data_IF_250920165886
#
_entry.id   IF_250920165886
#
_cell.length_a   1.000
_cell.length_b   1.000
_cell.length_c   1.000
_cell.angle_alpha   90.00
_cell.angle_beta   90.00
_cell.angle_gamma   90.00
#
_symmetry.space_group_name_H-M   'P 1'
#
loop_
_entity.id
_entity.type
_entity.pdbx_description
1 polymer ?
#
# COMPACT_ATOMS: atom_id res chain seq x y z
N UNK A 1 -17.59 -11.78 8.07
CA UNK A 1 -17.38 -10.61 6.92
C UNK A 1 -15.65 -10.00 7.35
N UNK A 2 -14.75 -9.87 6.20
CA UNK A 2 -13.25 -9.09 6.77
C UNK A 2 -13.56 -7.63 6.53
N UNK A 3 -12.60 -7.11 7.20
CA UNK A 3 -12.95 -5.37 7.68
C UNK A 3 -11.91 -4.89 6.50
N UNK A 4 -11.57 -5.85 5.23
CA UNK A 4 -10.95 -5.41 4.16
C UNK A 4 -12.24 -5.58 2.78
N UNK A 5 -12.25 -4.79 2.16
CA UNK A 5 -12.92 -4.56 0.73
C UNK A 5 -11.75 -4.63 -0.48
N UNK A 6 -11.78 -5.95 -1.10
CA UNK A 6 -10.70 -6.07 -2.54
C UNK A 6 -12.07 -6.19 -3.52
N UNK A 7 -11.36 -5.08 -4.63
CA UNK A 7 -12.12 -4.44 -5.82
C UNK A 7 -10.49 -4.44 -6.70
N UNK A 8 -11.45 -5.22 -8.32
CA UNK A 8 -10.49 -5.13 -9.34
C UNK A 8 -10.60 -4.39 -10.65
N UNK A 9 -10.40 -4.16 -11.44
CA UNK A 9 -10.92 -3.27 -12.42
C UNK A 9 -10.85 -4.56 -13.52
N UNK A 10 -12.03 -5.21 -14.21
CA UNK A 10 -12.13 -5.96 -15.46
C UNK A 10 -11.13 -5.74 -16.66
N UNK A 11 -11.32 -4.54 -16.83
CA UNK A 11 -10.24 -3.60 -17.86
C UNK A 11 -8.79 -3.83 -17.52
N UNK A 12 -8.49 -3.70 -16.78
CA UNK A 12 -6.80 -3.85 -16.13
C UNK A 12 -6.46 -5.36 -15.73
N UNK A 13 -7.45 -6.15 -15.55
CA UNK A 13 -7.06 -7.09 -14.72
C UNK A 13 -7.34 -8.65 -15.70
N UNK A 14 -6.61 -9.06 -16.41
CA UNK A 14 -4.90 -9.46 -15.65
C UNK A 14 -4.82 -7.89 -16.38
N UNK A 15 -3.43 -7.52 -16.01
CA UNK A 15 -2.77 -5.98 -16.77
C UNK A 15 -1.74 -7.22 -17.48
N UNK A 16 -2.61 -7.36 -18.58
CA UNK A 16 -2.26 -8.06 -19.86
C UNK A 16 -0.82 -8.26 -19.98
N UNK A 17 -0.08 -7.09 -20.28
CA UNK A 17 1.82 -6.82 -20.33
C UNK A 17 2.38 -7.27 -18.87
N UNK A 18 1.67 -7.45 -17.50
CA UNK A 18 2.59 -7.59 -16.34
C UNK A 18 2.28 -8.74 -15.69
N UNK A 19 0.68 -8.57 -15.87
CA UNK A 19 0.65 -10.14 -14.92
C UNK A 19 1.01 -11.38 -15.82
N UNK A 20 1.56 -11.80 -16.05
CA UNK A 20 2.28 -13.08 -17.61
C UNK A 20 1.47 -14.08 -16.94
N UNK A 21 -0.11 -14.44 -17.15
CA UNK A 21 -0.77 -15.39 -17.07
C UNK A 21 -1.63 -15.19 -15.43
N UNK A 22 -2.04 -14.27 -15.01
CA UNK A 22 -2.75 -14.81 -14.13
C UNK A 22 -3.84 -14.36 -14.14
N UNK A 23 -5.52 -14.93 -13.60
CA UNK A 23 -6.86 -14.62 -13.86
C UNK A 23 -7.36 -14.71 -12.60
N UNK A 24 -8.04 -14.04 -12.50
CA UNK A 24 -9.19 -14.41 -11.68
C UNK A 24 -9.31 -15.64 -10.55
N UNK A 25 -9.04 -16.67 -11.13
CA UNK A 25 -9.05 -18.11 -10.72
C UNK A 25 -7.48 -18.88 -9.84
N UNK A 26 -6.85 -17.64 -10.38
CA UNK A 26 -5.62 -17.93 -8.95
C UNK A 26 -5.40 -17.28 -7.72
N UNK A 27 -4.68 -17.64 -6.69
CA UNK A 27 -4.80 -17.34 -5.50
C UNK A 27 -4.15 -16.16 -5.23
N UNK A 28 -5.00 -14.97 -4.22
CA UNK A 28 -4.65 -13.41 -4.66
C UNK A 28 -2.68 -13.49 -4.07
N UNK A 29 -2.24 -14.55 -3.37
CA UNK A 29 -0.69 -14.46 -3.05
C UNK A 29 0.40 -14.81 -4.55
N UNK A 30 -0.43 -15.70 -5.33
CA UNK A 30 -0.11 -15.90 -7.08
C UNK A 30 -0.04 -14.57 -7.40
N UNK A 31 -1.08 -13.49 -7.72
CA UNK A 31 -1.45 -12.67 -8.30
C UNK A 31 -0.56 -11.30 -7.39
N UNK A 32 -0.02 -11.60 -6.23
CA UNK A 32 0.53 -10.02 -5.82
C UNK A 32 2.09 -10.42 -6.15
N UNK A 33 2.55 -11.91 -5.82
CA UNK A 33 3.12 -12.02 -6.50
C UNK A 33 3.68 -12.05 -7.96
N UNK A 34 3.23 -12.38 -8.40
CA UNK A 34 3.11 -12.08 -10.17
C UNK A 34 3.25 -10.17 -10.46
N UNK A 35 2.84 -9.92 -9.94
CA UNK A 35 2.92 -8.29 -9.47
C UNK A 35 4.43 -8.09 -8.87
N UNK A 36 4.38 -8.53 -7.88
CA UNK A 36 6.16 -8.22 -7.18
C UNK A 36 6.83 -8.58 -8.39
N UNK A 37 6.87 -10.02 -9.17
CA UNK A 37 8.22 -9.90 -10.24
C UNK A 37 8.61 -9.01 -10.92
N UNK A 38 7.52 -7.94 -11.52
CA UNK A 38 7.35 -7.16 -12.23
C UNK A 38 8.18 -5.69 -11.38
N UNK A 39 7.69 -5.91 -10.36
CA UNK A 39 8.60 -4.75 -9.31
C UNK A 39 9.68 -4.93 -9.62
N UNK A 40 10.69 -3.77 -9.78
CA UNK A 40 11.96 -3.49 -9.50
C UNK A 40 12.32 -3.87 -8.53
N UNK A 41 12.45 -4.72 -7.69
CA UNK A 41 13.13 -5.17 -6.16
C UNK A 41 14.32 -4.11 -6.02
N UNK A 42 14.30 -3.33 -5.08
CA UNK A 42 15.41 -2.27 -4.70
C UNK A 42 15.56 -1.04 -5.84
N UNK A 43 14.28 -0.61 -6.21
CA UNK A 43 14.19 0.10 -7.29
C UNK A 43 14.27 1.87 -6.52
N UNK A 44 13.42 1.66 -4.91
CA UNK A 44 14.26 3.05 -4.52
C UNK A 44 15.36 2.93 -4.24
N UNK A 45 15.87 4.16 -4.64
CA UNK A 45 15.91 5.25 -4.97
C UNK A 45 16.04 5.88 -6.35
N UNK A 46 15.36 4.87 -7.41
CA UNK A 46 15.26 5.60 -8.31
C UNK A 46 14.16 6.53 -8.69
N UNK A 47 13.49 6.57 -8.07
CA UNK A 47 12.07 7.15 -7.64
C UNK A 47 11.98 7.33 -6.23
N UNK A 48 11.34 8.36 -5.77
CA UNK A 48 10.62 8.55 -3.97
C UNK A 48 9.23 8.43 -4.19
N UNK A 49 8.65 8.60 -4.96
CA UNK A 49 6.98 8.70 -5.21
C UNK A 49 7.12 10.03 -5.15
N UNK A 50 5.77 10.30 -4.44
CA UNK A 50 5.29 11.78 -4.10
C UNK A 50 3.80 11.83 -3.77
N UNK A 51 3.75 12.80 -2.72
CA UNK A 51 2.65 13.63 -1.94
C UNK A 51 1.88 14.09 -2.42
N UNK A 52 0.52 13.51 -2.43
CA UNK A 52 -0.71 14.68 -2.97
C UNK A 52 -1.66 15.11 -1.74
N UNK A 53 -2.44 15.62 -2.40
CA UNK A 53 -3.61 16.42 -0.97
C UNK A 53 -2.98 16.92 0.17
N UNK A 54 -3.75 17.28 1.00
CA UNK A 54 -3.40 17.96 2.18
C UNK A 54 -3.91 17.51 3.70
N UNK A 55 -3.13 17.02 4.81
CA UNK A 55 -3.70 16.71 6.07
C UNK A 55 -3.80 17.61 7.05
N UNK A 56 -3.82 18.05 7.98
CA UNK A 56 -3.76 18.66 8.93
C UNK A 56 -2.42 18.77 9.70
N UNK A 57 -1.74 19.72 9.96
CA UNK A 57 -0.61 19.90 10.49
C UNK A 57 0.74 19.49 9.34
N UNK A 58 0.20 19.01 8.39
CA UNK A 58 1.25 17.96 7.36
C UNK A 58 2.28 19.71 6.33
N UNK A 59 3.42 19.07 6.03
CA UNK A 59 3.89 19.73 4.81
C UNK A 59 3.35 18.88 3.81
N UNK A 60 3.24 19.48 2.60
CA UNK A 60 2.72 18.87 1.22
C UNK A 60 3.69 18.38 0.61
N UNK A 61 5.09 18.90 0.89
CA UNK A 61 6.34 17.86 0.65
C UNK A 61 6.91 16.77 0.87
N UNK A 62 5.96 16.39 2.27
CA UNK A 62 6.00 15.43 3.34
C UNK A 62 5.26 14.91 3.78
N UNK A 63 4.33 14.53 3.45
CA UNK A 63 2.43 14.25 3.96
C UNK A 63 1.46 15.20 2.90
N UNK A 64 0.43 14.12 2.66
CA UNK A 64 -1.14 14.15 2.24
C UNK A 64 -1.90 13.16 2.16
N UNK A 65 -2.89 13.31 1.88
CA UNK A 65 -4.17 12.48 1.66
C UNK A 65 -3.72 11.06 0.54
N UNK A 66 -2.59 11.54 0.25
CA UNK A 66 -2.57 10.34 -0.90
C UNK A 66 -0.82 10.51 -1.42
N UNK A 67 -0.70 9.02 -1.60
CA UNK A 67 1.20 9.21 -1.96
C UNK A 67 1.21 8.06 -2.99
N UNK A 68 1.66 8.46 -4.05
CA UNK A 68 2.16 7.72 -5.43
C UNK A 68 2.95 7.16 -5.48
N UNK A 69 3.89 6.20 -5.84
CA UNK A 69 5.30 5.90 -6.32
C UNK A 69 4.78 4.90 -8.39
N UNK A 70 5.56 5.18 -8.89
CA UNK A 70 5.60 4.54 -10.04
C UNK A 70 7.15 4.52 -10.23
N UNK A 71 7.94 3.63 -11.03
CA UNK A 71 9.27 3.47 -11.55
C UNK A 71 8.64 3.29 -13.25
N UNK A 72 8.89 4.52 -13.43
CA UNK A 72 8.34 5.42 -14.82
C UNK A 72 8.71 4.23 -16.05
N UNK A 73 8.15 4.48 -17.25
CA UNK A 73 7.63 3.08 -17.89
C UNK A 73 6.48 2.58 -18.14
N UNK A 74 6.35 0.97 -18.33
CA UNK A 74 5.25 0.42 -18.28
C UNK A 74 5.13 -0.34 -16.62
N UNK A 75 6.35 -0.20 -15.84
CA UNK A 75 6.39 -1.04 -14.45
C UNK A 75 5.44 -0.71 -13.74
N UNK A 76 5.70 -1.62 -12.47
CA UNK A 76 4.87 -1.32 -12.06
C UNK A 76 4.55 0.19 -10.93
N UNK A 77 2.93 0.34 -10.73
CA UNK A 77 2.52 1.46 -9.47
C UNK A 77 2.16 0.91 -8.55
N UNK A 78 1.73 1.77 -7.44
CA UNK A 78 0.76 1.86 -6.31
C UNK A 78 0.46 3.22 -6.13
N UNK A 79 -0.69 3.25 -5.54
CA UNK A 79 -1.22 4.59 -5.15
C UNK A 79 -1.83 4.50 -3.83
N UNK A 80 -1.54 5.07 -2.14
CA UNK A 80 -2.05 5.17 -1.43
C UNK A 80 -3.06 6.27 -0.95
N UNK A 81 -3.91 6.10 -0.40
CA UNK A 81 -4.80 6.92 0.31
C UNK A 81 -5.11 6.78 2.12
N UNK A 82 -4.91 7.97 2.34
CA UNK A 82 -5.45 7.99 4.13
C UNK A 82 -4.80 9.18 4.52
N UNK A 83 -4.00 9.38 5.46
CA UNK A 83 -3.58 10.12 6.01
C UNK A 83 -1.94 10.26 6.53
N UNK A 84 -1.64 10.47 5.34
CA UNK A 84 0.17 10.05 5.33
C UNK A 84 1.13 11.01 5.65
N UNK A 85 2.59 10.51 6.30
CA UNK A 85 3.45 11.39 6.69
C UNK A 85 4.31 10.80 7.00
N UNK A 86 5.31 11.81 6.22
CA UNK A 86 7.16 11.20 6.27
C UNK A 86 7.82 12.26 7.15
N UNK A 87 8.75 11.79 8.37
CA UNK A 87 9.15 12.20 9.17
C UNK A 87 11.10 12.28 8.32
N UNK A 88 11.22 13.25 8.47
CA UNK A 88 12.70 13.70 7.48
C UNK A 88 13.50 14.55 8.71
N UNK A 89 14.22 14.35 9.25
CA UNK A 89 14.73 15.14 10.94
C UNK A 89 15.44 15.85 9.97
N UNK A 90 15.16 17.37 10.53
CA UNK A 90 15.52 18.43 10.04
C UNK A 90 15.28 19.22 8.75
N UNK A 91 14.36 18.21 8.18
CA UNK A 91 13.79 19.21 6.69
C UNK A 91 11.85 18.95 7.03
N UNK A 92 11.71 17.82 7.50
CA UNK A 92 10.02 17.76 8.02
C UNK A 92 9.93 18.42 9.49
N UNK A 93 9.27 19.18 9.73
CA UNK A 93 9.25 19.81 11.41
C UNK A 93 7.61 20.20 11.52
N UNK A 94 7.77 19.60 12.89
CA UNK A 94 8.64 19.66 14.16
C UNK A 94 9.87 18.84 14.28
N UNK A 95 11.08 18.91 14.66
CA UNK A 95 11.56 17.64 15.43
C UNK A 95 11.18 17.08 16.51
N UNK A 96 10.94 15.78 16.72
CA UNK A 96 10.32 14.78 17.47
C UNK A 96 11.21 14.07 18.10
N UNK A 97 11.67 14.51 19.59
CA UNK A 97 12.65 13.76 19.90
C UNK A 97 12.54 12.20 20.07
N UNK A 98 13.03 11.54 19.83
CA UNK A 98 12.90 10.12 20.13
C UNK A 98 12.32 9.20 18.16
N UNK A 99 12.17 10.27 17.65
CA UNK A 99 12.11 9.49 16.44
C UNK A 99 13.04 9.29 15.63
N UNK A 100 12.55 7.91 14.83
CA UNK A 100 13.83 7.69 14.05
C UNK A 100 13.63 8.30 12.38
N UNK A 101 14.39 9.06 12.07
CA UNK A 101 14.40 9.69 10.48
C UNK A 101 14.39 8.42 9.19
N UNK A 102 13.71 9.20 8.58
CA UNK A 102 13.02 8.44 7.52
C UNK A 102 12.00 7.25 7.80
N UNK A 103 11.32 8.18 8.33
CA UNK A 103 9.78 7.29 8.48
C UNK A 103 8.52 7.55 8.14
N UNK A 104 7.86 6.74 7.69
CA UNK A 104 6.66 6.66 7.25
C UNK A 104 5.37 6.39 8.23
N UNK A 105 4.46 7.57 8.42
CA UNK A 105 3.28 7.15 9.77
C UNK A 105 2.15 7.80 9.27
N UNK A 106 1.37 7.56 10.25
CA UNK A 106 0.04 7.81 9.98
C UNK A 106 -0.75 6.51 9.53
N UNK A 107 -1.88 6.78 8.35
CA UNK A 107 -2.58 5.92 8.54
C UNK A 107 -2.79 5.81 6.88
N UNK A 108 -3.44 4.57 6.72
CA UNK A 108 -3.36 3.96 5.09
C UNK A 108 -4.92 3.72 5.46
N UNK A 109 -5.74 4.13 4.30
CA UNK A 109 -7.38 4.30 3.88
C UNK A 109 -7.38 2.82 3.23
N UNK A 110 -6.66 3.15 2.01
CA UNK A 110 -6.61 2.26 0.64
C UNK A 110 -5.25 2.28 -0.19
N UNK A 111 -4.87 0.78 -0.85
CA UNK A 111 -3.89 0.49 -1.10
C UNK A 111 -4.57 -0.21 -2.83
N UNK A 112 -4.35 0.87 -3.70
CA UNK A 112 -4.19 0.62 -5.29
C UNK A 112 -3.01 0.06 -6.11
N UNK A 113 -2.70 -1.09 -6.55
CA UNK A 113 -1.89 -1.59 -7.27
C UNK A 113 -1.97 -1.83 -8.80
N UNK A 114 -0.74 -0.72 -9.73
CA UNK A 114 -1.35 -1.65 -11.32
C UNK A 114 -0.45 -1.11 -12.07
N UNK A 115 -0.14 -0.27 -12.76
CA UNK A 115 0.50 -0.13 -13.77
C UNK A 115 0.56 1.13 -14.16
N UNK A 116 2.00 1.85 -14.54
CA UNK A 116 1.79 3.41 -14.83
C UNK A 116 1.34 4.50 -13.54
N UNK A 117 1.40 5.62 -13.79
CA UNK A 117 1.06 6.35 -13.14
C UNK A 117 0.90 8.04 -13.94
N UNK A 118 -0.04 9.10 -13.85
CA UNK A 118 -0.01 9.98 -14.07
C UNK A 118 -0.80 11.00 -12.96
N UNK A 119 -0.73 12.49 -12.85
CA UNK A 119 -0.91 13.24 -11.83
C UNK A 119 -2.29 12.98 -10.80
N UNK A 120 -3.18 12.20 -11.19
CA UNK A 120 -3.87 11.84 -10.40
C UNK A 120 -3.90 10.55 -9.96
N UNK A 121 -3.25 9.52 -9.90
CA UNK A 121 -2.75 7.83 -9.36
C UNK A 121 -2.26 7.54 -10.05
N UNK A 122 -2.49 5.98 -10.26
CA UNK A 122 -2.14 4.61 -10.68
C UNK A 122 -3.20 4.70 -12.04
N UNK A 123 -2.71 4.77 -13.60
CA UNK A 123 -3.24 4.91 -14.97
C UNK A 123 -3.76 3.54 -14.76
N UNK A 124 -3.44 2.35 -14.63
CA UNK A 124 -4.06 0.96 -15.18
C UNK A 124 -4.01 0.37 -13.96
N UNK A 125 -5.29 0.46 -12.77
CA UNK A 125 -5.25 0.02 -11.98
C UNK A 125 -5.56 -1.15 -11.94
N UNK A 126 -5.02 -2.03 -11.10
CA UNK A 126 -5.60 -3.84 -11.32
C UNK A 126 -6.09 -4.33 -10.27
N UNK A 127 -5.79 -3.97 -9.42
CA UNK A 127 -6.61 -4.30 -7.40
C UNK A 127 -6.28 -2.57 -6.49
N UNK A 128 -7.49 -3.08 -6.08
CA UNK A 128 -8.05 -2.29 -4.84
C UNK A 128 -7.98 -2.59 -3.49
N UNK A 129 -7.19 -2.55 -2.47
CA UNK A 129 -7.23 -2.78 -0.86
C UNK A 129 -8.26 -1.87 -0.17
N UNK A 130 -9.06 -1.38 0.50
CA UNK A 130 -9.94 -1.20 0.96
C UNK A 130 -9.86 -1.47 2.47
N UNK A 131 -9.16 -0.88 3.13
CA UNK A 131 -9.18 -0.48 4.42
C UNK A 131 -9.63 0.46 5.43
N UNK A 132 -10.70 0.94 4.81
CA UNK A 132 -11.66 2.04 5.79
C UNK A 132 -12.47 1.80 7.24
N UNK A 133 -13.06 0.32 7.14
CA UNK A 133 -13.17 0.01 8.34
C UNK A 133 -12.24 -1.01 9.39
N UNK A 134 -10.53 -0.94 9.17
CA UNK A 134 -10.38 -1.25 10.27
C UNK A 134 -8.34 -0.77 9.15
N UNK A 135 -8.35 0.53 9.25
CA UNK A 135 -7.41 1.44 8.54
C UNK A 135 -5.83 0.58 9.29
N UNK A 136 -4.72 0.70 8.58
CA UNK A 136 -3.58 0.22 8.65
C UNK A 136 -3.09 1.45 9.42
N UNK A 137 -2.51 1.10 10.68
CA UNK A 137 -1.63 2.70 11.29
C UNK A 137 -0.44 2.17 11.69
N UNK A 138 0.20 3.26 11.98
CA UNK A 138 2.10 3.16 12.00
C UNK A 138 2.02 4.90 12.95
N UNK A 139 2.91 4.60 13.86
CA UNK A 139 3.47 5.54 14.55
C UNK A 139 5.04 6.16 14.62
N UNK A 140 4.68 7.06 14.47
CA UNK A 140 5.99 8.02 14.31
C UNK A 140 7.54 7.45 14.97
N UNK A 141 6.70 7.16 16.40
CA UNK A 141 7.71 6.48 17.59
C UNK A 141 7.67 4.75 17.28
N UNK A 142 7.14 4.65 17.07
CA UNK A 142 7.79 3.00 16.47
C UNK A 142 8.76 2.85 15.34
N UNK A 143 9.24 4.55 14.58
CA UNK A 143 10.01 3.94 13.64
C UNK A 143 9.88 3.15 12.35
N UNK A 144 10.80 2.97 11.80
CA UNK A 144 10.85 2.01 10.11
C UNK A 144 9.94 0.97 10.40
N UNK A 145 9.80 0.36 11.72
CA UNK A 145 9.05 -0.98 12.24
C UNK A 145 7.88 -0.62 12.15
N UNK A 146 7.12 0.34 11.84
CA UNK A 146 6.00 0.60 11.74
C UNK A 146 5.15 0.06 10.60
N UNK A 147 4.25 -0.37 10.64
CA UNK A 147 3.35 -1.54 9.34
C UNK A 147 2.77 -0.39 8.33
N UNK A 148 2.59 0.60 8.89
CA UNK A 148 2.81 2.17 7.62
C UNK A 148 4.36 2.28 6.77
N UNK A 149 4.99 1.76 7.60
CA UNK A 149 6.30 2.51 6.52
C UNK A 149 6.49 1.13 6.63
N UNK A 150 6.36 -0.10 6.65
CA UNK A 150 7.13 -1.70 6.09
C UNK A 150 5.81 -1.79 4.89
N UNK A 151 4.49 -1.26 5.08
CA UNK A 151 3.65 -1.68 3.79
C UNK A 151 3.93 -0.93 2.47
N UNK A 152 4.03 0.70 2.90
CA UNK A 152 4.62 1.73 1.68
C UNK A 152 6.19 1.48 0.82
N UNK A 153 7.01 1.26 2.03
CA UNK A 153 8.59 0.85 1.77
C UNK A 153 8.77 -0.91 1.14
N UNK A 154 7.86 -1.49 1.20
CA UNK A 154 7.92 -3.34 0.73
C UNK A 154 7.74 -2.45 -0.68
N UNK A 155 6.50 -1.96 -0.81
CA UNK A 155 5.63 -1.66 -1.99
C UNK A 155 6.82 -1.09 -3.04
N UNK A 156 7.12 -0.08 -2.76
CA UNK A 156 8.44 0.89 -3.24
C UNK A 156 9.51 0.54 -3.82
N UNK A 157 9.65 -0.82 -3.10
CA UNK A 157 10.82 -2.15 -3.50
C UNK A 157 10.32 -2.79 -4.25
N UNK A 158 9.71 -3.15 -4.79
CA UNK A 158 8.34 -4.37 -5.10
C UNK A 158 8.72 -5.53 -4.36
N UNK A 159 8.25 -5.42 -2.94
CA UNK A 159 7.93 -6.28 -2.35
C UNK A 159 6.49 -6.56 -1.88
N UNK A 160 5.72 -7.31 -1.90
CA UNK A 160 4.36 -7.57 -1.07
C UNK A 160 4.33 -8.48 -0.16
N UNK A 161 5.81 -8.78 0.59
CA UNK A 161 5.93 -9.17 1.66
C UNK A 161 6.84 -8.08 2.98
N UNK A 162 7.32 -7.06 2.32
CA UNK A 162 8.04 -6.36 3.11
C UNK A 162 9.78 -6.53 2.38
N UNK A 163 10.33 -5.16 2.82
CA UNK A 163 11.76 -5.36 1.95
C UNK A 163 12.79 -4.54 3.14
N UNK A 164 13.64 -4.97 3.51
CA UNK A 164 14.74 -4.28 4.36
C UNK A 164 15.15 -3.50 4.06
N UNK A 165 15.21 -2.25 4.56
CA UNK A 165 15.07 -0.82 4.28
C UNK A 165 17.03 -0.55 3.84
N UNK A 166 17.22 0.47 3.42
CA UNK A 166 18.33 1.21 3.08
C UNK A 166 19.40 1.72 4.06
N UNK A 167 19.10 1.96 4.96
CA UNK A 167 19.73 1.56 6.56
C UNK A 167 19.68 0.39 7.26
N UNK A 168 19.22 -0.98 6.95
CA UNK A 168 19.36 -2.13 7.41
C UNK A 168 18.32 -2.32 8.29
N UNK A 169 17.24 -1.92 8.57
CA UNK A 169 16.00 -2.20 9.11
C UNK A 169 15.55 -3.79 8.90
N UNK A 170 15.06 -4.47 9.39
CA UNK A 170 14.46 -5.91 8.86
C UNK A 170 12.99 -5.38 8.93
N UNK A 171 12.34 -5.38 7.73
CA UNK A 171 10.74 -5.37 7.94
C UNK A 171 10.28 -6.26 8.50
N UNK A 172 9.11 -5.93 9.24
CA UNK A 172 8.06 -6.69 10.16
C UNK A 172 6.84 -7.53 9.08
N UNK A 173 7.24 -6.86 8.23
CA UNK A 173 5.66 -7.24 7.16
C UNK A 173 5.52 -6.71 5.71
N UNK A 174 4.53 -6.56 4.76
CA UNK A 174 4.14 -6.29 3.87
C UNK A 174 3.06 -5.94 3.87
N UNK A 175 2.14 -5.84 2.64
CA UNK A 175 0.86 -5.99 1.86
C UNK A 175 0.68 -7.02 2.39
N UNK A 176 0.71 -8.48 2.57
CA UNK A 176 0.40 -9.97 2.75
C UNK A 176 -0.10 -9.94 3.93
N UNK A 177 0.96 -9.96 4.97
CA UNK A 177 0.82 -9.34 6.48
C UNK A 177 -0.41 -8.70 6.71
N UNK A 178 -0.44 -7.31 5.99
CA UNK A 178 -1.89 -6.42 6.69
C UNK A 178 -2.78 -7.00 6.00
N UNK A 179 -3.22 -7.90 4.98
CA UNK A 179 -4.16 -8.41 4.32
C UNK A 179 -4.73 -9.87 5.32
N UNK A 180 -3.68 -11.26 6.09
CA UNK A 180 -3.86 -11.70 6.45
C UNK A 180 -4.04 -11.39 7.81
N UNK A 181 -3.36 -10.40 9.02
CA UNK A 181 -3.99 -9.70 10.24
C UNK A 181 -4.62 -9.36 10.12
N UNK A 182 -6.28 -8.99 9.26
CA UNK A 182 -7.35 -8.76 8.67
C UNK A 182 -8.13 -10.02 8.34
N UNK A 183 -8.11 -11.27 8.06
CA UNK A 183 -8.81 -12.67 7.92
C UNK A 183 -8.82 -12.57 6.81
N UNK A 184 -8.09 -12.17 5.79
CA UNK A 184 -7.96 -12.55 4.18
C UNK A 184 -6.84 -13.91 4.33
N UNK A 185 -7.24 -14.72 4.10
CA UNK A 185 -6.81 -15.57 3.28
C UNK A 185 -5.92 -15.15 1.87
N UNK A 186 -5.08 -15.10 2.01
CA UNK A 186 -3.88 -14.41 0.70
C UNK A 186 -4.37 -16.18 -0.13
N UNK A 187 -4.16 -17.14 0.39
CA UNK A 187 -3.71 -18.38 -0.07
C UNK A 187 -5.24 -19.05 -1.34
N UNK A 188 -6.80 -18.07 -0.40
CA UNK A 188 -8.13 -18.42 -1.56
C UNK A 188 -7.86 -18.14 -2.53
N UNK A 189 -8.68 -18.34 -3.61
CA UNK A 189 -8.72 -18.39 -5.31
C UNK A 189 -9.50 -16.52 -5.26
N UNK A 190 -9.11 -16.18 -5.75
CA UNK A 190 -9.20 -14.57 -6.19
C UNK A 190 -10.86 -14.41 -6.37
N UNK A 191 -11.24 -14.71 -6.91
CA UNK A 191 -13.07 -14.75 -7.49
C UNK A 191 -13.81 -14.80 -6.21
N UNK A 192 -13.12 -15.46 -5.57
CA UNK A 192 -14.39 -15.95 -4.06
C UNK A 192 -13.84 -14.77 -3.15
N UNK A 193 -12.81 -13.91 -3.20
CA UNK A 193 -12.08 -12.84 -2.29
C UNK A 193 -12.96 -11.62 -3.20
N UNK A 194 -12.78 -11.09 -3.73
CA UNK A 194 -13.31 -9.73 -4.69
C UNK A 194 -14.69 -10.03 -4.87
N UNK A 195 -15.06 -8.39 -4.28
CA UNK A 195 -16.44 -8.41 -4.42
C UNK A 195 -17.21 -9.07 -3.14
N UNK A 196 -16.70 -9.91 -2.28
CA UNK A 196 -16.97 -10.67 -0.99
C UNK A 196 -17.51 -9.04 -0.41
N UNK A 197 -18.81 -9.15 0.50
CA UNK A 197 -19.41 -8.53 1.39
C UNK A 197 -18.59 -8.39 2.60
N UNK A 198 -17.86 -7.40 2.41
CA UNK A 198 -16.99 -6.01 3.21
C UNK A 198 -18.01 -5.63 4.00
N UNK A 199 -17.74 -4.97 5.25
CA UNK A 199 -18.13 -4.02 6.16
C UNK A 199 -17.65 -3.41 7.68
N UNK A 200 -17.97 -2.46 8.04
CA UNK A 200 -17.62 -2.35 9.13
C UNK A 200 -18.73 -2.68 10.15
N UNK A 201 -17.36 -2.98 11.48
CA UNK A 201 -18.80 -3.47 12.64
C UNK A 201 -19.81 -2.37 13.40
N UNK A 202 -19.80 -1.08 12.72
CA UNK A 202 -20.66 -0.15 13.32
C UNK A 202 -22.11 -0.21 12.33
N UNK A 203 -21.63 -0.60 11.01
CA UNK A 203 -22.79 -1.12 9.84
C UNK A 203 -23.86 -2.08 10.53
N UNK A 204 -23.17 -3.32 11.32
CA UNK A 204 -23.87 -4.45 12.07
C UNK A 204 -24.73 -3.75 13.40
N UNK A 205 -24.23 -2.81 13.73
CA UNK A 205 -25.05 -2.33 15.18
C UNK A 205 -26.39 -1.47 14.55
N UNK A 206 -26.32 -1.27 13.46
CA UNK A 206 -27.31 -0.04 13.17
C UNK A 206 -28.70 -1.13 11.96
N UNK A 207 -28.22 -2.29 11.86
CA UNK A 207 -29.02 -3.05 11.23
C UNK A 207 -29.82 -3.83 11.69
N UNK A 208 -29.44 -4.05 13.31
CA UNK A 208 -30.14 -5.18 14.28
C UNK A 208 -31.19 -4.83 15.25
#
# INVERSE_FOLDING_TARGET
MSSVCITYDDANFPLDDFFVQTTVNNTLREILYAWQDNGLAGSHPITTGGFSGSVPGGNPTFSGTQYTYSIGGSGTSFHVTGELYYYFAGVSQPAVPGATDHTLYGRIDSITIGAGTDSGGVTDQAITFDFSCDPIYGALLDGRTNDVHDAIWGLMNGSVTGATDGLLTVSTGGLIDRLEDRDIDVDDVFATIVGAPCGCDSELLLAA
#
